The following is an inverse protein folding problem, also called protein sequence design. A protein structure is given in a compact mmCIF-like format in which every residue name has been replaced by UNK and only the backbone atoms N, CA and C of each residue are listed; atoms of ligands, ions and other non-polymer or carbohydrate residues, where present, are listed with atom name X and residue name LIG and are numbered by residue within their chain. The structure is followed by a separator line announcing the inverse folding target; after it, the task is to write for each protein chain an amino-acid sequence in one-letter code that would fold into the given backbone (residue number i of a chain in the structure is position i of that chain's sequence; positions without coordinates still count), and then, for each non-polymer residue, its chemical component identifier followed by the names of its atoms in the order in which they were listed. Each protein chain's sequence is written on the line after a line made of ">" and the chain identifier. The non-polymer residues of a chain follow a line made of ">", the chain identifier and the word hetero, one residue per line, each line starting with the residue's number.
data_IF_812485776732
#
_entry.id   IF_812485776732
#
_cell.length_a   1.000
_cell.length_b   1.000
_cell.length_c   1.000
_cell.angle_alpha   90.00
_cell.angle_beta   90.00
_cell.angle_gamma   90.00
#
_symmetry.space_group_name_H-M   'P 1'
#
loop_
_entity.id
_entity.type
_entity.pdbx_description
1 polymer ?
#
# COMPACT_ATOMS: atom_id res chain seq x y z
N UNK A 1 9.65 -10.41 -2.32
CA UNK A 1 10.64 -9.08 -1.63
C UNK A 1 11.09 -8.64 -3.12
N UNK A 2 11.87 -8.79 -3.79
CA UNK A 2 12.60 -8.19 -5.36
C UNK A 2 12.10 -7.10 -5.86
N UNK A 3 10.58 -7.31 -6.54
CA UNK A 3 9.81 -6.71 -6.88
C UNK A 3 9.91 -4.93 -6.05
N UNK A 4 9.57 -5.21 -5.34
CA UNK A 4 9.38 -3.98 -4.30
C UNK A 4 10.65 -2.98 -4.01
N UNK A 5 11.52 -3.81 -3.84
CA UNK A 5 13.03 -3.04 -3.98
C UNK A 5 13.22 -2.41 -4.56
N UNK A 6 13.07 -3.05 -6.02
CA UNK A 6 13.59 -1.90 -7.31
C UNK A 6 12.43 -0.86 -7.26
N UNK A 7 11.36 -0.71 -7.24
CA UNK A 7 9.98 0.41 -7.16
C UNK A 7 10.71 1.43 -5.86
N UNK A 8 11.05 0.90 -4.81
CA UNK A 8 11.52 1.66 -3.57
C UNK A 8 12.52 2.72 -4.03
N UNK A 9 13.56 2.34 -4.54
CA UNK A 9 15.00 3.34 -5.49
C UNK A 9 13.98 4.41 -6.16
N UNK A 10 12.99 4.39 -7.00
CA UNK A 10 11.91 5.08 -7.39
C UNK A 10 11.40 6.36 -6.99
N UNK A 11 11.41 5.77 -5.53
CA UNK A 11 10.67 6.69 -4.41
C UNK A 11 11.56 7.74 -3.97
N UNK A 12 12.46 7.74 -4.38
CA UNK A 12 13.53 8.58 -3.71
C UNK A 12 13.48 9.70 -4.94
N UNK A 13 13.11 11.03 -4.57
CA UNK A 13 13.25 12.39 -5.24
C UNK A 13 11.67 12.18 -5.88
N UNK A 14 10.53 11.42 -5.85
CA UNK A 14 9.58 11.17 -6.25
C UNK A 14 8.63 12.68 -5.33
N UNK A 15 8.24 13.67 -5.81
CA UNK A 15 7.33 14.53 -4.75
C UNK A 15 6.08 14.95 -4.91
N UNK A 16 5.47 13.27 -5.66
CA UNK A 16 4.27 13.89 -4.89
C UNK A 16 3.62 12.23 -4.49
N UNK A 17 2.66 12.40 -3.41
CA UNK A 17 2.21 11.79 -2.51
C UNK A 17 2.03 10.41 -3.48
N UNK A 18 2.57 9.27 -2.45
CA UNK A 18 2.46 7.93 -2.75
C UNK A 18 1.52 6.74 -1.97
N UNK A 19 -0.01 6.82 -2.63
CA UNK A 19 -0.60 6.12 -2.10
C UNK A 19 -0.67 4.81 -1.88
N UNK A 20 -1.09 4.13 -0.52
CA UNK A 20 -0.73 3.25 -0.19
C UNK A 20 -2.02 2.05 -0.69
N UNK A 21 -2.42 1.17 -0.98
CA UNK A 21 -3.10 0.24 -1.00
C UNK A 21 -2.26 -1.15 -0.93
N UNK A 22 -2.23 -1.71 -0.10
CA UNK A 22 -1.37 -2.96 0.54
C UNK A 22 -2.65 -3.88 1.05
N UNK A 23 -2.47 -5.42 1.04
CA UNK A 23 -3.03 -6.28 1.93
C UNK A 23 -3.39 -6.04 3.79
N UNK A 24 -4.21 -5.78 3.77
CA UNK A 24 -4.95 -6.11 5.08
C UNK A 24 -4.45 -7.57 5.49
N UNK A 25 -3.32 -7.64 5.84
CA UNK A 25 -2.70 -8.69 6.42
C UNK A 25 -1.22 -8.30 6.80
N UNK A 26 -0.62 -9.60 7.99
CA UNK A 26 0.55 -9.37 8.54
C UNK A 26 1.39 -8.78 7.49
N UNK A 27 1.49 -9.05 6.19
CA UNK A 27 3.00 -8.84 5.36
C UNK A 27 2.39 -7.47 5.06
N UNK A 28 1.36 -6.77 4.95
CA UNK A 28 0.95 -5.72 4.27
C UNK A 28 1.12 -4.60 5.52
N UNK A 29 0.84 -5.34 6.65
CA UNK A 29 1.32 -4.08 8.07
C UNK A 29 2.83 -3.75 8.15
N UNK A 30 3.66 -5.12 7.96
CA UNK A 30 5.27 -4.62 7.61
C UNK A 30 5.42 -3.67 6.71
N UNK A 31 4.52 -3.97 5.59
CA UNK A 31 5.67 -2.99 4.43
C UNK A 31 4.89 -1.65 4.63
N UNK A 32 3.62 -1.93 5.32
CA UNK A 32 3.33 -0.49 5.20
C UNK A 32 3.80 0.55 6.15
N UNK A 33 4.13 0.33 7.11
CA UNK A 33 4.91 1.26 8.70
C UNK A 33 6.60 1.01 7.71
N UNK A 34 7.15 0.11 7.26
CA UNK A 34 8.47 0.37 6.45
C UNK A 34 8.21 1.90 5.38
N UNK A 35 6.91 1.62 4.84
CA UNK A 35 7.02 2.87 3.49
C UNK A 35 6.66 4.24 4.32
N UNK A 36 5.80 4.07 5.03
CA UNK A 36 5.45 5.03 6.35
C UNK A 36 6.73 5.88 6.53
N UNK A 37 7.63 4.92 7.39
CA UNK A 37 8.89 5.35 8.45
C UNK A 37 10.10 6.04 7.30
N UNK A 38 9.90 5.51 6.12
CA UNK A 38 10.95 6.42 4.97
C UNK A 38 10.22 6.85 3.97
N UNK A 39 9.02 7.10 3.79
CA UNK A 39 8.90 8.07 2.54
C UNK A 39 7.56 8.72 3.26
N UNK A 40 8.05 10.10 3.24
CA UNK A 40 7.45 11.05 4.26
C UNK A 40 5.98 11.81 3.18
N UNK A 41 6.27 11.12 2.03
CA UNK A 41 4.95 10.99 1.03
C UNK A 41 3.74 10.31 0.80
N UNK A 42 4.06 8.94 1.67
CA UNK A 42 3.01 7.81 1.52
C UNK A 42 2.49 8.04 2.21
N UNK A 43 1.09 7.34 2.07
CA UNK A 43 0.01 7.54 2.72
C UNK A 43 -0.83 6.37 2.31
N UNK A 44 -1.20 6.08 4.25
CA UNK A 44 -2.13 4.77 3.82
C UNK A 44 -2.94 4.93 3.81
N UNK A 45 -4.06 4.24 3.00
CA UNK A 45 -5.16 4.33 2.09
C UNK A 45 -6.03 2.54 2.32
N UNK A 46 -5.11 1.87 3.42
CA UNK A 46 -5.76 0.18 3.61
C UNK A 46 -7.60 0.33 4.07
N UNK A 47 -7.66 1.37 4.91
CA UNK A 47 -8.84 1.69 5.47
C UNK A 47 -10.07 1.50 4.49
N UNK A 48 -9.69 2.35 3.48
CA UNK A 48 -10.74 2.14 2.01
C UNK A 48 -11.27 0.93 2.01
N UNK A 49 -10.74 0.20 1.91
CA UNK A 49 -11.58 -1.28 1.78
C UNK A 49 -11.41 -2.06 2.90
N UNK A 50 -11.31 -1.90 4.16
CA UNK A 50 -11.23 -2.47 5.53
C UNK A 50 -12.92 -2.79 5.28
N UNK A 51 -13.92 -4.39 5.49
CA UNK A 51 -12.87 -5.28 6.67
C UNK A 51 -11.96 -6.17 5.12
N UNK A 52 -12.02 -6.01 4.08
CA UNK A 52 -11.68 -6.92 3.48
C UNK A 52 -10.10 -6.94 3.18
N UNK A 53 -9.32 -8.30 2.86
CA UNK A 53 -8.36 -8.80 2.86
C UNK A 53 -7.46 -7.65 2.18
N UNK A 54 -8.40 -7.47 0.66
CA UNK A 54 -7.37 -6.75 -0.07
C UNK A 54 -8.34 -5.99 -1.17
N UNK A 55 -8.16 -4.72 -2.06
CA UNK A 55 -8.52 -4.15 -3.03
C UNK A 55 -9.54 -4.84 -3.93
N UNK A 56 -9.13 -6.15 -4.51
CA UNK A 56 -9.71 -6.86 -5.57
C UNK A 56 -10.91 -7.72 -4.52
N UNK A 57 -10.65 -8.08 -3.44
CA UNK A 57 -11.70 -8.95 -2.58
C UNK A 57 -13.26 -7.63 -2.32
N UNK A 58 -12.62 -6.66 -2.28
CA UNK A 58 -13.22 -5.33 -2.30
C UNK A 58 -14.25 -5.37 -3.52
N UNK A 59 -13.86 -5.23 -4.62
CA UNK A 59 -14.31 -5.29 -5.90
C UNK A 59 -14.75 -6.12 -6.65
N UNK A 60 -14.78 -7.65 -5.94
CA UNK A 60 -15.50 -8.29 -6.62
C UNK A 60 -16.82 -8.76 -5.70
N UNK A 61 -16.54 -8.13 -4.32
CA UNK A 61 -17.90 -7.70 -3.64
C UNK A 61 -18.83 -6.71 -3.71
N UNK A 62 -18.12 -5.88 -4.70
CA UNK A 62 -19.10 -4.58 -5.11
C UNK A 62 -19.47 -5.08 -6.71
N UNK A 63 -20.33 -5.84 -6.81
CA UNK A 63 -21.00 -6.47 -8.42
C UNK A 63 -22.27 -5.32 -8.07
N UNK A 64 -22.23 -4.63 -9.57
CA UNK A 64 -23.07 -3.77 -9.86
C UNK A 64 -24.22 -4.92 -9.85
#
# INVERSE_FOLDING_TARGET
>A
LSFIQEIIKGFDGYVHPIFLFLDNDPAGDRMTSYLLEHFAQAIDLRYRFYPHKDLNEKLCHVRP
#
